data_IF_556845961961
#
_entry.id   IF_556845961961
#
_cell.length_a   1.000
_cell.length_b   1.000
_cell.length_c   1.000
_cell.angle_alpha   90.00
_cell.angle_beta   90.00
_cell.angle_gamma   90.00
#
_symmetry.space_group_name_H-M   'P 1'
#
loop_
_entity.id
_entity.type
_entity.pdbx_description
1 polymer ?
#
# COMPACT_ATOMS: atom_id res chain seq x y z
N UNK A 1 -6.33 -72.83 8.05
CA UNK A 1 -7.34 -71.92 7.10
C UNK A 1 -7.61 -70.55 7.72
N UNK A 2 -7.23 -69.52 7.57
CA UNK A 2 -7.17 -68.70 7.12
C UNK A 2 -8.48 -67.43 8.49
N UNK A 3 -7.72 -66.75 8.76
CA UNK A 3 -7.78 -64.96 7.94
C UNK A 3 -8.68 -64.07 8.02
N UNK A 4 -8.71 -63.51 8.98
CA UNK A 4 -9.70 -62.74 8.42
C UNK A 4 -9.35 -60.84 9.27
N UNK A 5 -8.17 -60.89 8.66
CA UNK A 5 -7.76 -58.78 8.83
C UNK A 5 -9.27 -57.73 8.68
N UNK A 6 -9.53 -57.61 9.71
CA UNK A 6 -10.38 -56.32 9.43
C UNK A 6 -10.06 -55.42 9.41
N UNK A 7 -9.69 -54.30 8.45
CA UNK A 7 -8.51 -52.91 8.54
C UNK A 7 -9.45 -52.37 8.80
N UNK A 8 -8.52 -51.45 9.49
CA UNK A 8 -8.54 -50.42 9.99
C UNK A 8 -8.29 -49.07 8.33
N UNK A 9 -9.65 -48.52 8.44
CA UNK A 9 -9.61 -47.60 7.21
C UNK A 9 -8.21 -46.47 8.21
N UNK A 10 -7.27 -47.02 7.25
CA UNK A 10 -6.20 -45.23 7.10
C UNK A 10 -6.45 -44.21 6.48
N UNK A 11 -7.19 -43.46 7.73
CA UNK A 11 -7.33 -42.00 6.71
C UNK A 11 -6.09 -41.96 5.92
N UNK A 12 -6.04 -42.02 4.98
CA UNK A 12 -5.24 -41.34 3.43
C UNK A 12 -5.68 -40.39 3.97
N UNK A 13 -5.51 -39.43 4.27
CA UNK A 13 -6.09 -37.66 4.07
C UNK A 13 -5.89 -37.49 2.81
N UNK A 14 -6.27 -36.85 1.77
CA UNK A 14 -5.56 -36.88 0.60
C UNK A 14 -4.56 -35.46 0.86
N UNK A 15 -3.32 -35.23 0.25
CA UNK A 15 -2.43 -34.37 -0.03
C UNK A 15 -2.84 -33.06 -0.13
N UNK A 16 -3.62 -33.32 -1.38
CA UNK A 16 -4.20 -31.97 -1.77
C UNK A 16 -4.93 -31.36 -0.56
N UNK A 17 -5.92 -31.79 0.18
CA UNK A 17 -6.41 -31.15 1.46
C UNK A 17 -5.58 -30.97 2.75
N UNK A 18 -4.62 -31.44 2.70
CA UNK A 18 -3.70 -30.84 3.65
C UNK A 18 -2.84 -29.61 3.18
N UNK A 19 -2.56 -29.33 1.81
CA UNK A 19 -1.98 -28.56 1.32
C UNK A 19 -2.81 -27.70 1.17
N UNK A 20 -4.44 -27.39 0.87
CA UNK A 20 -5.45 -26.55 1.00
C UNK A 20 -6.03 -26.15 2.53
N UNK A 21 -5.79 -26.66 3.55
CA UNK A 21 -5.67 -26.65 4.97
C UNK A 21 -4.38 -25.61 5.27
N UNK A 22 -2.85 -25.56 4.96
CA UNK A 22 -2.19 -25.33 5.33
C UNK A 22 -1.90 -23.72 4.49
N UNK A 23 -2.17 -23.75 3.24
CA UNK A 23 -2.64 -22.29 3.19
C UNK A 23 -3.88 -21.41 3.48
N UNK A 24 -4.87 -22.13 3.62
CA UNK A 24 -6.03 -21.47 4.56
C UNK A 24 -5.38 -21.10 6.06
N UNK A 25 -4.67 -21.83 6.60
CA UNK A 25 -3.74 -21.30 7.99
C UNK A 25 -2.70 -20.31 7.91
N UNK A 26 -2.07 -20.20 6.88
CA UNK A 26 -0.92 -19.43 6.46
C UNK A 26 -1.71 -17.62 5.90
N UNK A 27 -3.11 -17.57 5.32
CA UNK A 27 -4.01 -16.98 5.19
C UNK A 27 -4.72 -16.03 6.44
N UNK A 28 -5.31 -16.98 7.38
CA UNK A 28 -5.51 -16.99 8.25
C UNK A 28 -4.24 -15.79 9.24
N UNK A 29 -3.37 -16.72 9.24
CA UNK A 29 -1.58 -15.87 10.34
C UNK A 29 -1.55 -14.26 8.98
N UNK A 30 -1.39 -14.78 8.12
CA UNK A 30 -1.38 -13.24 7.69
C UNK A 30 -2.47 -11.91 7.86
N UNK A 31 -3.98 -12.96 8.02
CA UNK A 31 -4.72 -11.80 8.44
C UNK A 31 -4.70 -11.16 9.79
N UNK A 32 -4.46 -12.21 10.77
CA UNK A 32 -4.18 -11.57 12.05
C UNK A 32 -3.04 -11.12 12.13
N UNK A 33 -1.76 -11.09 11.68
CA UNK A 33 -0.90 -10.16 11.72
C UNK A 33 -0.96 -8.30 11.05
N UNK A 34 -1.55 -8.31 9.87
CA UNK A 34 -2.36 -7.69 9.38
C UNK A 34 -3.26 -6.86 10.27
N UNK A 35 -3.99 -7.43 10.86
CA UNK A 35 -4.96 -7.18 11.62
C UNK A 35 -4.00 -6.38 13.23
N UNK A 36 -3.47 -6.91 13.65
CA UNK A 36 -2.54 -6.78 15.02
C UNK A 36 -1.52 -5.54 14.51
N UNK A 37 -1.15 -4.89 13.07
CA UNK A 37 -0.30 -4.00 12.78
C UNK A 37 -1.42 -3.10 12.30
N UNK A 38 -2.59 -3.04 12.20
CA UNK A 38 -3.67 -2.12 11.60
C UNK A 38 -3.97 -1.28 12.96
N UNK A 39 -3.80 -1.62 14.12
CA UNK A 39 -4.49 -0.48 15.22
C UNK A 39 -2.96 0.52 15.56
N UNK A 40 -1.70 -0.18 15.04
CA UNK A 40 -0.55 0.70 15.76
C UNK A 40 -0.36 2.02 14.74
N UNK A 41 -0.94 2.85 15.19
CA UNK A 41 -0.38 4.37 14.69
C UNK A 41 0.84 4.30 14.50
N UNK A 42 1.43 5.13 13.52
CA UNK A 42 2.90 5.32 13.02
C UNK A 42 3.23 6.27 13.97
N UNK A 43 4.15 6.68 14.70
CA UNK A 43 5.00 8.16 15.32
C UNK A 43 4.74 8.99 14.10
N UNK A 44 4.69 10.55 14.98
CA UNK A 44 4.76 11.51 13.92
C UNK A 44 5.66 11.64 13.55
N UNK A 45 6.76 11.30 13.42
CA UNK A 45 8.27 11.52 12.92
C UNK A 45 8.44 10.56 12.41
N UNK A 46 7.66 9.32 12.13
CA UNK A 46 7.87 8.19 10.77
C UNK A 46 6.96 8.63 9.91
N UNK A 47 5.68 9.23 10.27
CA UNK A 47 4.84 10.03 9.31
C UNK A 47 5.36 11.19 8.80
N UNK A 48 6.15 12.37 9.41
CA UNK A 48 7.24 13.09 8.61
C UNK A 48 7.82 12.70 7.57
N UNK A 49 8.86 11.54 7.98
CA UNK A 49 9.52 10.60 7.19
C UNK A 49 8.78 10.46 5.90
N UNK A 50 7.43 9.52 5.90
CA UNK A 50 7.20 9.27 4.86
C UNK A 50 6.85 10.66 4.26
N UNK A 51 6.47 12.01 4.11
CA UNK A 51 6.06 13.01 3.61
C UNK A 51 7.29 13.02 2.96
N UNK A 52 8.31 13.52 3.69
CA UNK A 52 9.65 13.91 3.00
C UNK A 52 10.18 13.09 1.60
N UNK A 53 9.66 11.61 1.95
CA UNK A 53 9.53 10.29 0.76
C UNK A 53 8.99 11.02 -0.49
N UNK A 54 7.55 11.21 -0.13
CA UNK A 54 6.69 11.68 -1.12
C UNK A 54 7.45 13.11 -1.81
N UNK A 55 7.80 13.89 -1.05
CA UNK A 55 8.05 15.16 -1.65
C UNK A 55 9.61 14.70 -2.66
N UNK A 56 10.52 13.74 -2.33
CA UNK A 56 11.53 13.44 -2.69
C UNK A 56 11.05 12.79 -4.05
N UNK A 57 9.82 11.89 -4.40
CA UNK A 57 9.23 11.55 -5.10
C UNK A 57 8.95 12.31 -6.23
N UNK A 58 8.48 13.07 -5.91
CA UNK A 58 7.14 13.92 -6.27
C UNK A 58 8.32 15.37 -7.17
N UNK A 59 9.67 15.01 -6.19
CA UNK A 59 11.20 15.64 -6.95
C UNK A 59 11.92 15.34 -8.29
N UNK A 60 12.07 14.02 -7.98
CA UNK A 60 12.77 13.71 -8.44
C UNK A 60 12.13 12.30 -9.79
N UNK A 61 11.15 12.04 -9.72
CA UNK A 61 10.69 11.43 -11.11
C UNK A 61 10.38 12.37 -12.44
N UNK A 62 11.22 11.75 -13.46
CA UNK A 62 10.93 12.47 -14.95
C UNK A 62 10.11 12.11 -15.36
N UNK A 63 9.91 12.83 -16.59
CA UNK A 63 8.76 12.06 -17.71
C UNK A 63 7.13 12.90 -17.58
N UNK A 64 6.94 13.64 -18.66
CA UNK A 64 5.67 14.70 -18.55
C UNK A 64 4.62 13.76 -18.53
N UNK A 65 4.73 11.94 -18.95
CA UNK A 65 3.34 11.54 -18.42
C UNK A 65 3.55 11.16 -16.75
N UNK A 66 4.17 11.16 -15.74
CA UNK A 66 3.57 11.51 -14.46
C UNK A 66 2.97 12.53 -13.99
N UNK A 67 2.56 13.85 -14.95
CA UNK A 67 2.09 15.21 -14.37
C UNK A 67 0.94 15.47 -15.63
N UNK A 68 1.24 14.72 -16.89
CA UNK A 68 -0.12 14.85 -17.61
C UNK A 68 -1.19 13.48 -17.76
N UNK A 69 -2.43 13.94 -17.70
CA UNK A 69 -3.34 13.01 -17.39
C UNK A 69 -3.60 12.68 -18.89
N UNK A 70 -3.30 13.19 -20.16
CA UNK A 70 -3.39 13.33 -21.40
C UNK A 70 -2.85 11.98 -21.69
N UNK A 71 -1.63 12.55 -21.44
CA UNK A 71 -0.65 11.53 -21.77
C UNK A 71 -0.54 9.63 -20.94
N UNK A 72 -1.30 10.20 -19.57
CA UNK A 72 -1.46 8.82 -18.77
C UNK A 72 -2.61 7.75 -19.27
N UNK A 73 -3.54 8.70 -20.34
CA UNK A 73 -4.20 8.07 -20.48
C UNK A 73 -3.91 6.94 -21.49
N UNK A 74 -3.30 7.57 -22.04
CA UNK A 74 -2.18 6.48 -23.77
C UNK A 74 -2.00 5.76 -22.82
N UNK A 75 -1.33 5.58 -21.84
CA UNK A 75 -0.70 4.39 -20.72
C UNK A 75 -1.12 3.93 -19.67
N UNK A 76 -2.24 3.05 -20.22
CA UNK A 76 -2.74 2.92 -19.06
C UNK A 76 -2.03 1.55 -18.59
N UNK A 77 -2.37 1.32 -17.27
CA UNK A 77 -1.38 0.67 -16.26
C UNK A 77 -0.23 0.61 -15.92
N UNK A 78 0.81 1.93 -16.15
CA UNK A 78 1.68 2.17 -15.44
C UNK A 78 1.54 3.52 -14.32
N UNK A 79 1.64 3.12 -13.14
CA UNK A 79 2.00 3.65 -11.74
C UNK A 79 2.24 5.28 -11.84
N UNK A 80 1.64 5.97 -12.71
CA UNK A 80 2.12 7.60 -12.99
C UNK A 80 1.25 8.23 -11.25
N UNK A 81 1.68 9.69 -11.15
CA UNK A 81 1.64 10.33 -10.10
C UNK A 81 0.26 11.02 -10.43
N UNK A 82 -0.05 11.63 -11.45
CA UNK A 82 -1.34 11.76 -11.86
C UNK A 82 -2.97 10.80 -11.50
N UNK A 83 -2.17 9.74 -11.69
CA UNK A 83 -3.22 8.86 -11.40
C UNK A 83 -3.31 9.11 -10.05
N UNK A 84 -2.79 9.14 -8.89
CA UNK A 84 -2.61 9.14 -7.63
C UNK A 84 -2.41 10.85 -6.62
N UNK A 85 -3.16 11.80 -7.75
CA UNK A 85 -2.91 13.29 -7.55
C UNK A 85 -3.79 13.78 -6.66
N UNK A 86 -5.15 12.60 -6.78
CA UNK A 86 -5.69 12.77 -5.16
C UNK A 86 -5.72 12.37 -3.93
N UNK A 87 -4.29 11.32 -3.94
CA UNK A 87 -3.73 11.15 -2.31
C UNK A 87 -2.97 11.60 -2.48
N UNK A 88 -2.25 11.93 -3.37
CA UNK A 88 -0.74 13.21 -3.04
C UNK A 88 -1.62 14.81 -2.34
N UNK A 89 -2.96 15.44 -2.92
CA UNK A 89 -3.93 15.93 -2.32
C UNK A 89 -4.33 15.66 -1.12
N UNK A 90 -4.96 14.55 -0.52
CA UNK A 90 -5.33 14.32 0.54
C UNK A 90 -4.20 14.07 1.24
N UNK A 91 -2.91 13.43 1.53
CA UNK A 91 -1.69 13.34 2.45
C UNK A 91 -1.53 15.05 2.99
N UNK A 92 -1.30 15.50 1.72
CA UNK A 92 -0.46 17.24 2.30
C UNK A 92 -1.76 17.83 2.98
N UNK A 93 -3.21 17.86 2.55
CA UNK A 93 -3.86 18.42 3.24
C UNK A 93 -3.94 18.18 4.99
N UNK A 94 -4.01 16.78 5.15
CA UNK A 94 -4.00 15.96 6.09
C UNK A 94 -2.54 16.35 7.10
N UNK A 95 -1.76 16.36 6.82
CA UNK A 95 -0.58 16.63 7.70
C UNK A 95 -0.17 18.19 7.60
N UNK A 96 -1.27 18.97 6.83
CA UNK A 96 -1.17 20.62 6.87
C UNK A 96 -2.02 21.08 8.02
N UNK A 97 -3.31 20.32 8.25
CA UNK A 97 -4.17 20.70 9.35
C UNK A 97 -3.78 19.39 10.38
N UNK A 98 -2.46 19.11 10.49
CA UNK A 98 -2.33 18.18 11.76
C UNK A 98 -2.34 18.88 12.95
N UNK A 99 -3.05 18.54 14.32
CA UNK A 99 -2.18 18.90 15.66
C UNK A 99 -1.05 19.04 15.99
N UNK A 100 -0.49 18.41 15.07
CA UNK A 100 1.04 18.15 15.42
C UNK A 100 2.09 19.61 14.64
N UNK A 101 2.01 20.58 15.78
CA UNK A 101 2.56 21.99 14.86
C UNK A 101 3.79 21.52 14.01
N UNK A 102 4.88 20.40 14.35
CA UNK A 102 6.27 20.60 13.53
C UNK A 102 5.80 19.65 11.75
N UNK A 103 4.54 19.00 12.17
CA UNK A 103 3.94 18.71 10.74
C UNK A 103 3.51 19.30 9.70
N UNK A 104 2.68 20.46 10.29
CA UNK A 104 1.65 21.43 9.54
C UNK A 104 2.76 22.49 8.56
N UNK A 105 3.84 22.82 8.60
CA UNK A 105 4.61 23.30 7.55
C UNK A 105 4.63 22.53 6.44
N UNK A 106 5.39 21.24 7.08
CA UNK A 106 5.62 19.96 5.80
C UNK A 106 4.52 19.88 4.92
N UNK A 107 3.66 19.44 5.64
CA UNK A 107 2.06 19.23 4.53
C UNK A 107 1.75 20.52 3.81
N UNK A 108 1.96 21.81 4.26
CA UNK A 108 1.76 22.82 3.19
C UNK A 108 3.13 22.75 2.44
N UNK A 109 4.47 22.97 2.59
CA UNK A 109 5.10 22.88 1.44
C UNK A 109 5.09 21.56 0.79
N UNK A 110 4.49 20.74 0.94
CA UNK A 110 4.44 19.04 -0.10
C UNK A 110 2.77 19.90 -1.15
N UNK A 111 2.33 20.60 -0.59
CA UNK A 111 0.68 20.94 -1.47
C UNK A 111 1.17 21.82 -2.16
N UNK A 112 2.22 22.94 -2.25
CA UNK A 112 2.76 23.65 -3.22
C UNK A 112 3.76 22.90 -4.04
N UNK A 113 4.44 21.61 -3.71
CA UNK A 113 5.03 21.03 -4.58
C UNK A 113 4.21 20.17 -5.73
N UNK A 114 3.28 19.55 -4.87
CA UNK A 114 2.00 19.05 -5.69
C UNK A 114 1.68 20.23 -7.05
N UNK A 115 1.06 21.60 -6.42
CA UNK A 115 0.70 22.39 -7.21
C UNK A 115 1.65 23.01 -8.04
N UNK A 116 2.81 23.19 -7.90
CA UNK A 116 4.09 23.73 -9.01
C UNK A 116 3.98 22.83 -9.99
N UNK A 117 4.20 21.41 -9.75
CA UNK A 117 4.62 20.30 -10.62
C UNK A 117 3.46 20.34 -11.38
N UNK A 118 2.43 19.97 -11.02
CA UNK A 118 1.24 19.59 -11.43
C UNK A 118 0.37 21.13 -13.11
N UNK A 119 1.24 22.41 -12.46
CA UNK A 119 0.82 23.39 -12.70
C UNK A 119 1.59 23.29 -14.05
N UNK A 120 2.64 22.98 -13.54
CA UNK A 120 3.64 23.24 -15.61
C UNK A 120 3.33 22.60 -16.46
N UNK A 121 2.10 21.85 -16.47
CA UNK A 121 1.52 20.96 -17.53
C UNK A 121 0.12 21.78 -17.98
N UNK A 122 -0.31 21.95 -19.24
CA UNK A 122 -1.25 22.97 -19.69
C UNK A 122 -2.31 22.11 -19.62
#
# INVERSE_FOLDING_TARGET
WDQNASGLPSGDMDEDEEDARKRQKEQQVEAEERAKWAFVTPRWQTRLFAVECVRRLIATVGGEAHFSLGLARSTPGLDLLVNSLGQLVSVSFTVSTSNIEAMRPQGVVTMLDVVDKFSEQP
#
